data_IF_076007590575
#
_entry.id   IF_076007590575
#
_cell.length_a   1.000
_cell.length_b   1.000
_cell.length_c   1.000
_cell.angle_alpha   90.00
_cell.angle_beta   90.00
_cell.angle_gamma   90.00
#
_symmetry.space_group_name_H-M   'P 1'
#
loop_
_entity.id
_entity.type
_entity.pdbx_description
1 polymer ?
#
# COMPACT_ATOMS: atom_id res chain seq x y z
N UNK A 1 12.19 17.43 57.84
CA UNK A 1 12.07 17.86 56.93
C UNK A 1 11.85 16.55 55.38
N UNK A 2 10.96 16.64 55.64
CA UNK A 2 10.67 15.44 54.52
C UNK A 2 10.09 15.80 52.90
N UNK A 3 11.41 15.51 52.50
CA UNK A 3 11.76 15.34 50.22
C UNK A 3 10.58 14.34 49.98
N UNK A 4 9.32 15.23 49.27
CA UNK A 4 8.39 14.75 48.76
C UNK A 4 9.42 14.81 47.28
N UNK A 5 9.54 13.25 46.87
CA UNK A 5 9.81 13.27 45.31
C UNK A 5 8.77 13.17 44.62
N UNK A 6 8.85 14.21 43.95
CA UNK A 6 7.46 13.83 42.59
C UNK A 6 7.82 13.59 41.58
N UNK A 7 7.72 12.36 41.68
CA UNK A 7 8.40 11.12 40.03
C UNK A 7 7.10 11.76 38.89
N UNK A 8 7.93 12.63 38.45
CA UNK A 8 6.98 13.18 37.15
C UNK A 8 7.25 12.15 36.21
N UNK A 9 5.97 11.49 35.77
CA UNK A 9 6.00 9.97 35.23
C UNK A 9 5.84 11.05 33.30
N UNK A 10 6.93 10.74 32.80
CA UNK A 10 6.40 11.31 31.13
C UNK A 10 5.60 10.25 30.44
N UNK A 11 4.79 10.44 30.39
CA UNK A 11 3.81 10.05 29.18
C UNK A 11 3.83 10.68 28.34
N UNK A 12 5.05 9.57 27.38
CA UNK A 12 5.13 10.13 26.24
C UNK A 12 3.74 9.90 24.99
N UNK A 13 3.16 10.73 24.38
CA UNK A 13 2.20 10.58 23.87
C UNK A 13 2.65 10.32 22.40
N UNK A 14 2.56 9.25 21.80
CA UNK A 14 3.63 8.42 20.74
C UNK A 14 1.83 8.84 19.75
N UNK A 15 1.88 10.37 19.47
CA UNK A 15 1.11 10.65 18.07
C UNK A 15 1.44 9.49 17.07
N UNK A 16 0.19 8.47 16.91
CA UNK A 16 0.75 7.89 15.66
C UNK A 16 -0.69 8.81 14.43
N UNK A 17 0.59 8.64 13.29
CA UNK A 17 -0.46 9.39 12.42
C UNK A 17 -1.61 8.84 12.01
N UNK A 18 -2.92 9.47 12.06
CA UNK A 18 -4.23 9.58 11.40
C UNK A 18 -4.57 9.34 10.12
N UNK A 19 -4.68 8.28 9.25
CA UNK A 19 -5.32 8.80 7.96
C UNK A 19 -6.57 8.18 7.83
N UNK A 20 -7.18 9.50 7.19
CA UNK A 20 -8.64 10.33 6.49
C UNK A 20 -8.71 8.83 5.55
N UNK A 21 -9.96 8.07 5.74
CA UNK A 21 -10.22 6.80 4.90
C UNK A 21 -9.03 5.95 4.06
N UNK A 22 -8.24 5.60 4.73
CA UNK A 22 -7.03 4.60 4.26
C UNK A 22 -8.19 2.81 5.15
N UNK A 23 -8.42 2.14 4.11
CA UNK A 23 -9.01 0.74 4.25
C UNK A 23 -8.36 -0.33 4.42
N UNK A 24 -7.53 -0.74 3.18
CA UNK A 24 -7.02 -1.69 2.94
C UNK A 24 -5.88 -1.73 3.72
N UNK A 25 -4.61 -0.38 2.74
CA UNK A 25 -3.32 -0.30 3.49
C UNK A 25 -3.07 -0.60 5.22
N UNK A 26 -1.97 -0.70 5.90
CA UNK A 26 -2.17 -0.73 6.92
C UNK A 26 -0.51 -0.52 7.36
N UNK A 27 0.22 1.42 7.19
CA UNK A 27 0.76 1.83 6.98
C UNK A 27 1.12 2.80 8.36
N UNK A 28 1.80 2.86 9.43
CA UNK A 28 2.19 3.35 10.67
C UNK A 28 2.30 5.05 10.52
N UNK A 29 3.14 4.95 9.03
CA UNK A 29 3.78 6.59 8.95
C UNK A 29 2.78 7.18 7.46
N UNK A 30 2.53 8.59 7.58
CA UNK A 30 2.36 9.35 6.42
C UNK A 30 3.76 9.08 5.00
N UNK A 31 5.06 9.29 5.71
CA UNK A 31 5.53 8.57 4.62
C UNK A 31 6.13 7.43 4.33
N UNK A 32 5.62 6.60 4.61
CA UNK A 32 5.67 5.17 4.09
C UNK A 32 4.48 4.86 3.30
N UNK A 33 3.37 5.37 3.57
CA UNK A 33 2.15 5.54 2.97
C UNK A 33 2.67 6.26 1.13
N UNK A 34 2.83 7.02 1.13
CA UNK A 34 3.61 8.17 0.40
C UNK A 34 4.19 7.24 -0.51
N UNK A 35 5.58 6.84 0.05
CA UNK A 35 6.48 6.15 -1.01
C UNK A 35 5.62 4.52 -1.32
N UNK A 36 4.64 4.02 -1.22
CA UNK A 36 3.80 3.12 -1.45
C UNK A 36 3.05 3.78 -2.38
N UNK A 37 2.09 5.14 -2.36
CA UNK A 37 1.60 5.87 -3.22
C UNK A 37 2.29 6.04 -4.78
N UNK A 38 3.65 5.94 -4.13
CA UNK A 38 4.79 6.07 -5.60
C UNK A 38 5.17 5.12 -6.14
N UNK A 39 5.27 4.58 -5.51
CA UNK A 39 5.26 3.31 -6.12
C UNK A 39 4.35 2.49 -7.04
N UNK A 40 3.04 2.68 -6.46
CA UNK A 40 2.06 2.35 -7.43
C UNK A 40 1.87 2.78 -8.81
N UNK A 41 1.98 4.43 -8.86
CA UNK A 41 2.28 5.27 -9.78
C UNK A 41 2.88 4.67 -10.17
N UNK A 42 3.94 4.64 -10.46
CA UNK A 42 5.25 3.88 -11.60
C UNK A 42 4.36 2.42 -11.54
N UNK A 43 4.36 1.48 -11.09
CA UNK A 43 4.12 0.60 -11.26
C UNK A 43 2.38 -0.07 -12.49
N UNK A 44 1.92 1.42 -12.40
CA UNK A 44 0.66 1.55 -13.27
C UNK A 44 0.91 2.59 -14.37
N UNK A 45 2.11 3.14 -14.23
CA UNK A 45 2.81 4.45 -15.40
C UNK A 45 1.72 5.18 -15.45
N UNK A 46 0.78 5.82 -14.04
CA UNK A 46 -0.38 7.04 -13.86
C UNK A 46 -0.04 8.08 -13.03
N UNK A 47 -0.62 8.91 -13.09
CA UNK A 47 -0.46 10.61 -12.34
C UNK A 47 -1.29 10.13 -11.16
N UNK A 48 -1.04 10.57 -9.71
CA UNK A 48 -1.40 10.54 -8.46
C UNK A 48 -3.34 11.47 -8.96
N UNK A 49 -3.90 11.80 -9.81
CA UNK A 49 -4.61 11.99 -9.92
C UNK A 49 -5.67 11.33 -10.90
N UNK A 50 -5.04 10.19 -11.03
CA UNK A 50 -6.04 9.09 -11.79
C UNK A 50 -6.93 8.51 -10.48
N UNK A 51 -5.97 8.50 -9.14
CA UNK A 51 -7.31 7.51 -8.60
C UNK A 51 -7.61 8.49 -7.37
N UNK A 52 -7.09 9.69 -7.04
CA UNK A 52 -7.45 10.86 -5.87
C UNK A 52 -7.50 12.18 -6.95
N UNK A 53 -9.00 12.54 -6.27
CA UNK A 53 -8.89 14.05 -6.07
C UNK A 53 -7.72 14.86 -5.53
N UNK A 54 -7.42 16.08 -6.04
CA UNK A 54 -6.02 16.68 -5.56
C UNK A 54 -6.72 17.34 -4.56
N UNK A 55 -8.03 18.42 -4.44
CA UNK A 55 -8.27 19.18 -3.87
C UNK A 55 -8.49 17.99 -2.40
N UNK A 56 -8.98 16.63 -2.23
CA UNK A 56 -9.79 16.48 -1.07
C UNK A 56 -9.06 14.70 -1.76
N UNK A 57 -7.55 14.15 -1.10
CA UNK A 57 -7.09 12.67 -1.81
C UNK A 57 -7.79 12.00 -0.60
N UNK A 58 -8.63 12.06 0.41
CA UNK A 58 -9.36 11.48 1.10
C UNK A 58 -10.73 10.56 0.35
N UNK A 59 -11.22 11.47 -0.19
CA UNK A 59 -12.36 11.27 -1.15
C UNK A 59 -12.35 9.97 -1.81
N UNK A 60 -13.87 9.52 -1.99
CA UNK A 60 -13.53 8.24 -3.15
C UNK A 60 -14.17 8.61 -4.24
N UNK A 61 -13.75 7.77 -5.12
CA UNK A 61 -13.48 7.65 -6.75
C UNK A 61 -13.48 6.86 -7.12
N UNK A 62 -14.31 6.36 -8.28
CA UNK A 62 -13.92 4.92 -9.12
C UNK A 62 -13.27 4.03 -9.40
N UNK A 63 -12.15 5.32 -9.59
CA UNK A 63 -10.39 4.70 -9.91
C UNK A 63 -9.42 3.83 -8.49
N UNK A 64 -10.09 5.09 -7.79
CA UNK A 64 -10.13 4.40 -6.11
C UNK A 64 -9.95 2.81 -5.70
N UNK A 65 -11.59 2.83 -5.84
CA UNK A 65 -12.25 1.80 -6.15
C UNK A 65 -12.06 0.37 -6.43
N UNK A 66 -11.26 0.65 -7.43
CA UNK A 66 -10.84 -0.23 -8.42
C UNK A 66 -9.29 -0.91 -7.57
N UNK A 67 -8.55 0.28 -7.53
CA UNK A 67 -7.96 0.17 -6.85
C UNK A 67 -7.27 -0.46 -5.35
N UNK A 68 -8.53 -0.33 -4.46
CA UNK A 68 -8.76 -1.17 -3.36
C UNK A 68 -8.87 -2.87 -3.92
N UNK A 69 -9.61 -2.91 -4.56
CA UNK A 69 -10.20 -4.31 -5.57
C UNK A 69 -8.75 -5.14 -5.94
N UNK A 70 -8.05 -4.40 -6.55
CA UNK A 70 -6.39 -4.65 -7.05
C UNK A 70 -5.32 -4.70 -5.90
N UNK A 71 -5.72 -4.37 -4.58
CA UNK A 71 -4.58 -4.77 -3.13
C UNK A 71 -5.55 -5.47 -2.82
N UNK A 72 -6.58 -5.84 -2.76
CA UNK A 72 -6.81 -6.96 -2.33
C UNK A 72 -6.58 -8.24 -3.00
N UNK A 73 -6.49 -8.44 -4.54
CA UNK A 73 -6.26 -9.35 -4.76
C UNK A 73 -4.54 -9.40 -4.58
N UNK A 74 -3.59 -8.64 -5.10
CA UNK A 74 -2.49 -8.55 -4.77
C UNK A 74 -1.66 -9.29 -3.25
N UNK A 75 -3.00 -8.81 -2.36
CA UNK A 75 -2.56 -9.14 -1.11
C UNK A 75 -2.98 -10.67 -0.79
N UNK A 76 -4.17 -11.30 -1.51
CA UNK A 76 -4.37 -13.08 -1.89
C UNK A 76 -3.23 -13.37 -1.92
N UNK A 77 -2.92 -12.98 -3.23
CA UNK A 77 -1.92 -13.39 -4.33
C UNK A 77 -0.33 -13.62 -3.13
N UNK A 78 0.09 -12.83 -2.64
CA UNK A 78 1.41 -12.77 -1.75
C UNK A 78 0.91 -13.98 -0.70
N UNK A 79 -0.24 -14.13 -0.04
CA UNK A 79 -0.49 -15.18 0.96
C UNK A 79 -0.84 -16.59 0.32
N UNK A 80 -1.56 -16.75 -0.60
CA UNK A 80 -1.19 -18.16 -1.24
C UNK A 80 0.29 -18.53 -1.24
N UNK A 81 1.25 -17.56 -1.92
CA UNK A 81 2.88 -17.91 -1.82
C UNK A 81 3.23 -18.26 -1.04
N UNK A 82 3.45 -17.15 0.08
CA UNK A 82 3.71 -17.73 2.18
C UNK A 82 2.89 -18.96 2.60
N UNK A 83 2.09 -19.15 2.16
CA UNK A 83 1.13 -20.31 3.01
C UNK A 83 1.02 -21.80 1.88
N UNK A 84 1.07 -21.86 0.64
CA UNK A 84 1.01 -23.10 -0.19
C UNK A 84 2.45 -23.71 -0.79
N UNK A 85 3.41 -22.51 -0.89
CA UNK A 85 4.63 -22.71 -1.25
C UNK A 85 5.97 -22.56 -0.62
N UNK A 86 5.46 -22.65 1.57
CA UNK A 86 6.66 -22.22 2.28
C UNK A 86 8.00 -22.92 2.08
N UNK A 87 8.13 -24.42 1.17
CA UNK A 87 9.36 -24.94 1.15
C UNK A 87 9.79 -24.82 -0.30
N UNK A 88 9.59 -23.74 -1.01
CA UNK A 88 9.77 -23.42 -2.35
C UNK A 88 10.13 -22.42 -2.41
N UNK A 89 11.44 -21.82 -3.40
CA UNK A 89 11.91 -20.65 -4.13
C UNK A 89 10.26 -19.41 -4.03
N UNK A 90 9.51 -20.11 -4.06
CA UNK A 90 8.20 -19.13 -4.59
C UNK A 90 7.67 -18.29 -2.89
N UNK A 91 8.28 -18.75 -2.11
CA UNK A 91 8.02 -18.28 -0.86
C UNK A 91 8.84 -16.91 -0.85
N UNK A 92 9.54 -16.63 -1.67
CA UNK A 92 10.15 -15.45 -1.34
C UNK A 92 10.04 -14.15 -2.49
N UNK A 93 8.83 -14.84 -3.27
CA UNK A 93 8.49 -14.08 -4.58
C UNK A 93 7.33 -12.96 -3.45
N UNK A 94 7.09 -11.98 -4.20
CA UNK A 94 6.17 -10.90 -4.05
C UNK A 94 5.25 -10.28 -5.11
N UNK A 95 4.12 -10.76 -5.02
CA UNK A 95 3.33 -10.03 -6.29
C UNK A 95 3.40 -8.20 -5.66
N UNK A 96 3.05 -7.73 -6.94
CA UNK A 96 3.43 -6.21 -6.94
C UNK A 96 2.36 -5.53 -8.07
N UNK A 97 1.93 -4.51 -8.04
CA UNK A 97 1.48 -4.11 -9.04
C UNK A 97 1.68 -4.25 -10.41
N UNK A 98 3.58 -3.58 -10.49
CA UNK A 98 3.86 -3.81 -11.39
C UNK A 98 4.11 -5.31 -12.00
N UNK A 99 3.57 -6.40 -11.33
CA UNK A 99 3.98 -7.89 -11.65
C UNK A 99 3.18 -8.41 -12.73
N UNK A 100 2.11 -7.71 -12.98
CA UNK A 100 0.57 -7.39 -13.83
C UNK A 100 1.04 -6.03 -14.92
N UNK A 101 1.04 -5.16 -14.32
CA UNK A 101 0.81 -3.81 -15.16
C UNK A 101 2.17 -3.42 -16.07
N UNK A 102 3.38 -3.88 -15.33
CA UNK A 102 4.73 -3.33 -16.38
C UNK A 102 4.83 -1.95 -16.56
N UNK A 103 4.04 -1.10 -16.36
CA UNK A 103 4.57 0.49 -16.22
C UNK A 103 3.03 0.88 -16.93
N UNK A 104 2.14 0.28 -17.20
CA UNK A 104 0.92 0.43 -18.17
C UNK A 104 -0.61 0.57 -17.21
N UNK A 105 -1.68 1.10 -17.10
CA UNK A 105 -2.78 1.13 -17.12
C UNK A 105 -3.30 -0.18 -16.94
N UNK A 106 -3.07 -0.81 -18.25
CA UNK A 106 -3.68 -1.73 -18.84
C UNK A 106 -2.78 -3.02 -18.40
N UNK A 107 -3.05 -4.40 -18.21
CA UNK A 107 -2.37 -5.56 -18.03
C UNK A 107 -1.69 -5.64 -19.05
N UNK A 108 -1.20 -6.68 -19.49
CA UNK A 108 -0.24 -7.21 -20.72
C UNK A 108 -1.17 -8.38 -20.84
N UNK A 109 -2.49 -8.95 -21.42
CA UNK A 109 -3.57 -10.15 -21.28
C UNK A 109 -2.89 -11.37 -22.28
N UNK A 110 -1.86 -10.81 -23.37
CA UNK A 110 -1.39 -11.27 -24.38
C UNK A 110 0.12 -11.73 -24.92
N UNK A 111 0.69 -12.37 -25.04
CA UNK A 111 1.88 -12.08 -25.29
C UNK A 111 2.03 -11.68 -26.61
N UNK A 112 3.35 -10.63 -26.93
CA UNK A 112 3.57 -10.39 -28.14
C UNK A 112 3.68 -11.07 -29.21
N UNK A 113 3.25 -11.31 -29.89
CA UNK A 113 3.72 -12.96 -31.20
C UNK A 113 4.61 -12.01 -31.88
N UNK A 114 5.51 -12.70 -32.10
CA UNK A 114 6.58 -12.18 -32.93
C UNK A 114 6.24 -12.73 -34.07
N UNK A 115 6.28 -11.28 -34.63
CA UNK A 115 6.03 -11.37 -37.08
C UNK A 115 7.08 -12.30 -37.20
#
# INVERSE_FOLDING_TARGET
MKLILINILFISLVYADTFENVQILDFESKRDLNKYMKSIQKDLGVKCSHCHNMDDKAADTQNKDIAREMMKLTRYLNDLLNTQFQDTSLNKTYVTCWTCHFGTLDPVAKRPVEE
#
